data_IF_556082684325
#
_entry.id   IF_556082684325
#
_cell.length_a   1.000
_cell.length_b   1.000
_cell.length_c   1.000
_cell.angle_alpha   90.00
_cell.angle_beta   90.00
_cell.angle_gamma   90.00
#
_symmetry.space_group_name_H-M   'P 1'
#
loop_
_entity.id
_entity.type
_entity.pdbx_description
1 polymer ?
#
# COMPACT_ATOMS: atom_id res chain seq x y z
N UNK A 1 -11.77 8.08 -5.31
CA UNK A 1 -10.31 9.01 -5.33
C UNK A 1 -9.04 7.84 -5.71
N UNK A 2 -8.31 8.20 -6.37
CA UNK A 2 -6.78 8.00 -6.86
C UNK A 2 -6.15 8.05 -5.76
N UNK A 3 -5.20 6.60 -6.15
CA UNK A 3 -4.10 6.45 -5.66
C UNK A 3 -3.23 5.41 -6.36
N UNK A 4 -1.96 5.79 -6.51
CA UNK A 4 -0.53 5.38 -7.08
C UNK A 4 -0.29 4.00 -6.59
N UNK A 5 -0.28 2.71 -6.30
CA UNK A 5 -0.50 1.52 -5.80
C UNK A 5 1.08 0.98 -6.47
N UNK A 6 1.71 0.60 -5.75
CA UNK A 6 3.21 -0.06 -5.99
C UNK A 6 3.16 -1.49 -5.26
N UNK A 7 3.34 -2.47 -6.44
CA UNK A 7 3.14 -3.48 -6.38
C UNK A 7 4.66 -4.11 -6.31
N UNK A 8 4.81 -4.57 -5.80
CA UNK A 8 6.54 -5.13 -5.69
C UNK A 8 6.81 -6.81 -6.32
N UNK A 9 7.12 -7.14 -7.22
CA UNK A 9 7.44 -8.69 -7.68
C UNK A 9 8.72 -8.88 -7.01
N UNK A 10 8.86 -10.29 -6.83
CA UNK A 10 9.89 -11.05 -7.28
C UNK A 10 10.25 -11.74 -8.36
N UNK A 11 11.02 -11.48 -9.35
CA UNK A 11 11.58 -12.01 -9.90
C UNK A 11 12.11 -13.68 -10.33
N UNK A 12 11.34 -14.25 -10.79
CA UNK A 12 11.65 -16.28 -10.78
C UNK A 12 12.74 -15.97 -12.16
N UNK A 13 12.88 -15.42 -13.05
CA UNK A 13 13.96 -15.57 -14.01
C UNK A 13 14.30 -13.46 -14.41
N UNK A 14 15.61 -13.37 -14.21
CA UNK A 14 15.96 -12.17 -14.71
C UNK A 14 15.46 -11.97 -15.82
N UNK A 15 15.16 -12.56 -16.84
CA UNK A 15 14.58 -12.32 -18.67
C UNK A 15 13.20 -12.03 -18.62
N UNK A 16 12.11 -12.08 -17.39
CA UNK A 16 10.98 -11.84 -17.75
C UNK A 16 10.60 -10.58 -18.41
N UNK A 17 9.41 -10.85 -19.00
CA UNK A 17 9.00 -9.59 -19.84
C UNK A 17 8.04 -8.78 -19.07
N UNK A 18 8.06 -7.68 -19.20
CA UNK A 18 7.01 -6.58 -18.56
C UNK A 18 5.98 -6.76 -18.86
N UNK A 19 5.49 -8.01 -19.65
CA UNK A 19 3.91 -8.82 -19.73
C UNK A 19 3.89 -9.79 -18.92
N UNK A 20 4.61 -10.65 -18.56
CA UNK A 20 4.71 -11.37 -17.66
C UNK A 20 4.88 -11.00 -16.21
N UNK A 21 5.97 -10.12 -15.64
CA UNK A 21 5.65 -9.10 -14.54
C UNK A 21 4.39 -8.50 -14.38
N UNK A 22 3.84 -7.97 -15.06
CA UNK A 22 2.44 -7.30 -15.00
C UNK A 22 1.11 -8.34 -14.88
N UNK A 23 1.42 -9.23 -15.13
CA UNK A 23 0.44 -10.31 -15.30
C UNK A 23 0.66 -10.94 -13.41
N UNK A 24 1.71 -11.47 -13.00
CA UNK A 24 1.99 -11.85 -11.65
C UNK A 24 1.25 -10.72 -10.77
N UNK A 25 1.81 -9.44 -10.84
CA UNK A 25 1.32 -8.16 -10.12
C UNK A 25 -0.38 -8.02 -9.99
N UNK A 26 -1.19 -8.53 -11.11
CA UNK A 26 -2.50 -8.61 -11.45
C UNK A 26 -3.17 -9.94 -10.68
N UNK A 27 -2.73 -10.58 -10.96
CA UNK A 27 -2.76 -12.10 -10.39
C UNK A 27 -3.03 -12.09 -8.57
N UNK A 28 -1.99 -11.49 -8.50
CA UNK A 28 -1.75 -11.46 -6.90
C UNK A 28 -2.42 -10.14 -5.87
N UNK A 29 -2.42 -9.58 -7.05
CA UNK A 29 -3.67 -8.26 -6.27
C UNK A 29 -4.90 -8.21 -6.69
N UNK A 30 -5.29 -9.23 -7.11
CA UNK A 30 -6.98 -9.45 -7.96
C UNK A 30 -8.27 -9.95 -6.81
N UNK A 31 -8.30 -10.06 -5.51
CA UNK A 31 -9.02 -10.82 -4.53
C UNK A 31 -8.88 -9.91 -3.48
N UNK A 32 -8.17 -8.53 -3.58
CA UNK A 32 -8.06 -7.27 -2.46
C UNK A 32 -9.26 -6.23 -2.58
N UNK A 33 -10.41 -6.34 -2.75
CA UNK A 33 -11.47 -5.74 -2.67
C UNK A 33 -11.36 -4.37 -1.52
N UNK A 34 -10.65 -4.37 -0.70
CA UNK A 34 -10.37 -3.24 0.13
C UNK A 34 -9.34 -2.37 -0.64
N UNK A 35 -8.47 -2.57 -1.39
CA UNK A 35 -7.63 -1.66 -2.11
C UNK A 35 -8.33 -0.92 -3.38
N UNK A 36 -8.73 -0.85 -3.99
CA UNK A 36 -9.98 -0.70 -4.51
C UNK A 36 -10.69 -1.30 -5.41
N UNK A 37 -11.91 -0.33 -5.82
CA UNK A 37 -13.23 -0.80 -6.65
C UNK A 37 -12.80 -0.93 -8.11
N UNK A 38 -12.16 -0.11 -8.67
CA UNK A 38 -11.78 0.43 -10.08
C UNK A 38 -10.02 0.29 -10.44
N UNK A 39 -8.94 -0.33 -11.06
CA UNK A 39 -7.69 -0.04 -11.27
C UNK A 39 -7.72 0.22 -12.48
N UNK A 40 -6.75 0.60 -13.19
CA UNK A 40 -5.91 0.61 -14.06
C UNK A 40 -4.64 0.16 -13.90
N UNK A 41 -3.79 -0.96 -14.88
CA UNK A 41 -2.94 -1.86 -14.55
C UNK A 41 -2.16 -2.13 -16.00
N UNK A 42 -2.54 -1.77 -17.07
CA UNK A 42 -1.74 -1.76 -17.94
C UNK A 42 -1.14 -0.58 -18.42
N UNK A 43 -1.01 0.48 -17.69
CA UNK A 43 -0.61 1.69 -17.74
C UNK A 43 -0.59 2.36 -16.57
N UNK A 44 0.51 3.50 -16.27
CA UNK A 44 0.16 3.96 -14.73
C UNK A 44 -1.00 5.33 -14.80
N UNK A 45 -2.07 4.85 -15.37
CA UNK A 45 -3.06 5.74 -15.61
C UNK A 45 -3.13 7.25 -15.66
N UNK A 46 -3.14 8.05 -14.56
CA UNK A 46 -2.97 8.95 -14.56
C UNK A 46 -1.85 9.40 -14.16
N UNK A 47 -0.85 8.81 -13.76
CA UNK A 47 0.46 9.34 -13.85
C UNK A 47 1.38 8.65 -15.19
N UNK A 48 0.71 8.60 -15.96
CA UNK A 48 1.45 7.92 -16.96
C UNK A 48 2.27 9.14 -17.45
N UNK A 49 2.39 10.27 -17.60
CA UNK A 49 3.23 11.24 -18.04
C UNK A 49 4.54 11.24 -17.21
N UNK A 50 4.50 10.48 -16.11
CA UNK A 50 5.83 10.47 -14.86
C UNK A 50 6.15 8.87 -15.06
N UNK A 51 5.30 7.78 -15.15
CA UNK A 51 5.64 6.73 -15.84
C UNK A 51 5.25 6.41 -16.82
N UNK A 52 6.12 6.33 -18.15
CA UNK A 52 5.46 6.23 -19.57
C UNK A 52 5.62 4.52 -19.33
N UNK A 53 6.05 3.51 -18.67
CA UNK A 53 6.24 2.25 -18.05
C UNK A 53 5.51 2.53 -16.93
N UNK A 54 4.84 1.56 -16.38
CA UNK A 54 4.26 1.27 -15.20
C UNK A 54 4.89 0.24 -14.38
N UNK A 55 6.35 -0.73 -15.16
CA UNK A 55 7.06 -1.04 -14.53
C UNK A 55 8.48 -0.50 -14.27
N UNK A 56 8.42 -1.22 -13.08
CA UNK A 56 10.46 -0.14 -13.05
C UNK A 56 11.11 -1.70 -12.67
N UNK A 57 12.24 -1.92 -13.68
CA UNK A 57 12.75 -3.02 -13.02
C UNK A 57 14.10 -2.68 -12.30
N UNK A 58 14.12 -3.50 -11.70
CA UNK A 58 15.29 -3.09 -10.18
C UNK A 58 16.58 -3.18 -10.88
N UNK A 59 16.98 -4.35 -11.91
CA UNK A 59 18.06 -4.28 -13.00
C UNK A 59 18.59 -3.24 -13.97
N UNK A 60 16.98 -2.38 -13.90
CA UNK A 60 17.74 -1.49 -15.10
C UNK A 60 17.87 0.15 -14.48
N UNK A 61 17.47 -0.04 -13.05
CA UNK A 61 16.72 1.59 -12.34
C UNK A 61 16.35 1.03 -10.72
N UNK A 62 17.56 0.60 -10.47
CA UNK A 62 18.20 0.13 -8.95
C UNK A 62 17.28 0.76 -7.89
N UNK A 63 18.08 2.26 -8.10
CA UNK A 63 17.54 3.44 -6.82
C UNK A 63 16.33 3.53 -7.13
N UNK A 64 15.29 3.51 -7.74
CA UNK A 64 14.17 4.10 -8.04
C UNK A 64 13.32 3.58 -7.27
N UNK A 65 13.72 1.67 -7.73
CA UNK A 65 12.36 0.70 -7.07
C UNK A 65 12.71 1.57 -5.31
N UNK A 66 13.91 1.79 -4.75
CA UNK A 66 14.29 2.07 -3.49
C UNK A 66 13.56 3.32 -3.33
N UNK A 67 13.48 4.22 -4.02
CA UNK A 67 12.73 5.88 -4.21
C UNK A 67 11.86 5.50 -3.87
N UNK A 68 10.88 4.86 -4.71
CA UNK A 68 9.65 4.30 -4.24
C UNK A 68 9.13 3.56 -3.46
N UNK A 69 9.50 3.04 -2.94
CA UNK A 69 9.12 2.26 -1.55
C UNK A 69 9.74 3.44 -0.48
N UNK A 70 9.90 4.06 -0.50
CA UNK A 70 10.81 5.13 0.69
C UNK A 70 9.58 6.08 0.87
N UNK A 71 8.94 6.90 -0.37
CA UNK A 71 8.06 7.40 -0.72
C UNK A 71 6.63 6.81 -0.08
N UNK A 72 6.44 5.54 -0.57
CA UNK A 72 5.45 4.60 -0.20
C UNK A 72 5.17 4.74 1.97
N UNK A 73 6.43 4.46 1.92
CA UNK A 73 6.99 3.96 3.85
C UNK A 73 6.33 5.42 3.93
N UNK A 74 6.81 6.55 3.65
CA UNK A 74 6.57 8.03 4.70
C UNK A 74 5.22 8.35 4.29
N UNK A 75 4.13 7.82 3.16
CA UNK A 75 2.98 8.30 3.10
C UNK A 75 1.91 6.98 3.91
N UNK A 76 2.59 5.82 3.95
CA UNK A 76 2.05 5.06 5.62
C UNK A 76 2.10 5.65 6.70
N UNK A 77 3.49 6.36 6.52
CA UNK A 77 3.68 6.71 8.27
C UNK A 77 2.79 7.96 8.48
N UNK A 78 2.57 8.79 7.40
CA UNK A 78 2.03 10.38 7.59
C UNK A 78 0.45 9.96 7.79
N UNK A 79 0.11 8.88 6.96
CA UNK A 79 -1.56 8.16 7.17
C UNK A 79 -1.59 7.85 8.59
N UNK A 80 -0.94 7.23 9.24
CA UNK A 80 -0.52 6.37 10.59
C UNK A 80 -0.56 7.28 11.57
N UNK A 81 -0.32 8.41 11.47
CA UNK A 81 -0.25 9.82 12.22
C UNK A 81 -1.23 10.62 11.95
N UNK A 82 -1.92 10.54 11.04
CA UNK A 82 -2.85 10.97 10.84
C UNK A 82 -4.34 10.24 11.50
N UNK A 83 -4.24 9.25 11.35
CA UNK A 83 -5.35 8.11 12.00
C UNK A 83 -4.90 8.10 13.59
N UNK A 84 -3.99 8.34 14.24
CA UNK A 84 -3.76 8.20 15.81
C UNK A 84 -3.89 9.60 16.42
N UNK A 85 -3.39 10.57 15.65
CA UNK A 85 -4.21 11.95 15.78
C UNK A 85 -6.03 12.20 15.65
N UNK A 86 -6.38 11.76 15.28
CA UNK A 86 -8.04 11.90 14.88
C UNK A 86 -8.59 11.34 15.55
N UNK A 87 -8.23 9.82 16.14
CA UNK A 87 -8.53 9.25 17.33
C UNK A 87 -8.32 9.86 18.70
N UNK A 88 -6.85 10.64 18.86
CA UNK A 88 -6.86 11.30 20.28
C UNK A 88 -8.22 12.41 20.48
N UNK A 89 -8.34 13.11 19.24
CA UNK A 89 -9.19 14.08 19.44
C UNK A 89 -11.05 13.68 19.55
N UNK A 90 -11.22 12.60 18.79
CA UNK A 90 -12.45 11.74 19.22
C UNK A 90 -12.26 11.28 20.72
N UNK A 91 -11.22 10.48 20.87
CA UNK A 91 -11.27 9.88 22.25
C UNK A 91 -10.08 10.36 22.98
N UNK A 92 -10.20 11.65 23.88
CA UNK A 92 -8.98 11.88 23.94
C UNK A 92 -8.09 11.10 25.68
N UNK A 93 -9.40 10.30 26.01
CA UNK A 93 -8.67 9.99 27.42
C UNK A 93 -8.18 8.37 26.75
N UNK A 94 -8.41 7.48 25.63
CA UNK A 94 -8.41 6.15 25.57
C UNK A 94 -8.49 5.07 26.24
N UNK A 95 -9.74 5.85 27.08
CA UNK A 95 -10.04 4.69 28.25
C UNK A 95 -11.14 3.46 27.65
N UNK A 96 -11.32 2.54 28.17
CA UNK A 96 -12.06 1.20 27.69
C UNK A 96 -13.58 1.80 27.91
N UNK A 97 -14.12 2.60 28.76
CA UNK A 97 -15.29 3.06 28.80
C UNK A 97 -15.86 4.09 27.50
N UNK A 98 -15.31 4.72 27.18
CA UNK A 98 -15.30 5.91 26.32
C UNK A 98 -15.51 5.17 25.15
N UNK A 99 -14.58 4.14 24.62
CA UNK A 99 -14.09 3.18 23.56
C UNK A 99 -15.73 2.65 23.04
N UNK A 100 -16.02 2.01 24.43
CA UNK A 100 -17.34 1.19 24.79
C UNK A 100 -18.68 1.86 24.35
N UNK A 101 -18.92 3.16 25.04
CA UNK A 101 -19.66 4.17 24.69
C UNK A 101 -19.99 5.05 23.64
N UNK A 102 -19.02 4.90 22.60
CA UNK A 102 -18.96 5.60 21.70
C UNK A 102 -18.84 4.18 20.64
N UNK A 103 -18.71 3.16 20.93
CA UNK A 103 -18.75 1.83 19.72
C UNK A 103 -19.93 1.67 19.28
N UNK A 104 -20.12 0.78 17.79
CA UNK A 104 -20.70 1.04 16.62
C UNK A 104 -21.87 0.72 16.83
N UNK A 105 -22.73 1.03 17.73
CA UNK A 105 -24.25 1.16 17.59
C UNK A 105 -25.14 2.46 16.82
N UNK A 106 -24.12 3.19 16.73
CA UNK A 106 -24.82 4.75 15.46
C UNK A 106 -23.78 4.48 14.25
N UNK A 107 -24.67 4.09 13.69
CA UNK A 107 -23.56 4.26 11.91
C UNK A 107 -23.31 5.53 11.32
N UNK A 108 -23.46 6.33 12.18
CA UNK A 108 -23.13 7.80 11.92
C UNK A 108 -22.46 9.12 13.27
N UNK A 109 -22.16 8.26 13.81
CA UNK A 109 -21.79 9.12 15.11
C UNK A 109 -20.40 9.45 15.48
N UNK A 110 -19.64 10.02 16.41
CA UNK A 110 -18.74 10.55 16.61
C UNK A 110 -17.78 8.83 17.00
N UNK A 111 -18.90 7.58 17.33
CA UNK A 111 -18.23 6.51 17.72
C UNK A 111 -17.51 5.67 16.18
N UNK A 112 -18.62 6.09 15.24
CA UNK A 112 -18.37 5.60 13.89
C UNK A 112 -17.18 6.21 13.26
N UNK A 113 -16.53 7.00 13.60
CA UNK A 113 -15.07 7.58 13.78
C UNK A 113 -14.34 7.03 14.24
N UNK A 114 -14.32 6.79 15.55
CA UNK A 114 -13.21 6.09 16.20
C UNK A 114 -13.12 4.65 15.78
N UNK A 115 -14.43 3.96 15.30
CA UNK A 115 -14.10 2.39 14.87
C UNK A 115 -13.45 2.92 13.24
N UNK A 116 -13.66 3.43 12.68
CA UNK A 116 -12.95 4.10 11.51
C UNK A 116 -11.58 4.18 11.66
N UNK A 117 -10.92 4.74 12.33
CA UNK A 117 -9.77 4.95 12.54
C UNK A 117 -8.48 4.28 13.41
N UNK A 118 -9.29 3.32 13.85
CA UNK A 118 -8.79 2.20 14.97
C UNK A 118 -9.01 0.78 14.05
N UNK A 119 -9.40 0.76 12.85
CA UNK A 119 -9.94 0.09 11.37
C UNK A 119 -7.83 0.58 10.91
N UNK A 120 -8.36 1.70 10.15
CA UNK A 120 -7.30 2.01 9.51
C UNK A 120 -6.10 1.92 10.09
N UNK A 121 -5.50 2.16 11.32
CA UNK A 121 -4.41 2.19 12.31
C UNK A 121 -4.41 0.44 12.29
N UNK A 122 -5.15 -0.28 12.68
CA UNK A 122 -4.60 -1.82 12.81
C UNK A 122 -4.49 -2.43 11.50
N UNK A 123 -4.59 -1.95 10.31
CA UNK A 123 -4.49 -2.31 8.75
C UNK A 123 -3.29 -2.33 8.37
N UNK A 124 -2.88 -0.88 8.80
CA UNK A 124 -1.68 -0.14 8.28
C UNK A 124 -0.66 -0.90 9.11
N UNK A 125 -0.67 -1.68 10.31
CA UNK A 125 0.07 -1.85 11.72
C UNK A 125 0.36 -3.23 11.40
N UNK A 126 -0.38 -4.06 10.64
CA UNK A 126 -0.42 -5.31 10.63
C UNK A 126 -0.01 -5.61 9.46
N UNK A 127 0.17 -5.05 8.16
CA UNK A 127 0.46 -4.95 6.94
C UNK A 127 -0.35 -5.23 6.06
N UNK A 128 -1.79 -5.08 5.81
CA UNK A 128 -2.99 -5.56 5.34
C UNK A 128 -2.86 -4.50 3.85
N UNK A 129 -2.65 -5.12 2.88
CA UNK A 129 -3.22 -4.61 1.66
C UNK A 129 -4.46 -4.21 1.72
N UNK A 130 -4.34 -2.25 1.61
CA UNK A 130 -5.55 -1.43 1.35
C UNK A 130 -5.66 -0.49 0.44
N UNK A 131 -6.45 0.50 -0.04
CA UNK A 131 -6.08 1.91 -0.83
C UNK A 131 -5.23 2.53 0.48
N UNK A 132 -4.90 2.41 0.99
CA UNK A 132 -4.31 3.42 2.43
C UNK A 132 -2.95 3.12 2.69
N UNK A 133 -2.62 1.61 2.21
CA UNK A 133 -1.59 1.14 2.58
C UNK A 133 -0.45 1.63 1.04
N UNK A 134 -1.26 1.53 0.01
CA UNK A 134 -0.77 1.83 -1.64
C UNK A 134 0.23 0.91 -1.93
N UNK A 135 0.68 0.02 -1.10
CA UNK A 135 1.29 -1.28 -1.42
C UNK A 135 1.55 -2.70 -1.29
N UNK A 136 2.09 -3.56 -1.99
CA UNK A 136 1.97 -4.66 -1.76
C UNK A 136 3.35 -5.82 -2.30
N UNK A 137 3.17 -6.42 -1.74
CA UNK A 137 4.62 -7.35 -1.84
C UNK A 137 4.06 -8.55 -1.89
N UNK A 138 4.31 -9.04 -3.02
CA UNK A 138 3.84 -10.20 -3.56
C UNK A 138 4.85 -11.47 -3.03
N UNK A 139 5.64 -11.13 -2.99
CA UNK A 139 6.30 -12.41 -1.84
C UNK A 139 5.84 -12.95 -0.57
N UNK A 140 5.59 -12.12 0.26
CA UNK A 140 5.56 -11.51 1.66
C UNK A 140 3.94 -11.47 1.89
N UNK A 141 3.29 -11.49 0.81
CA UNK A 141 1.35 -10.97 1.00
C UNK A 141 1.59 -9.67 1.75
N UNK A 142 1.87 -9.24 2.03
CA UNK A 142 1.70 -7.94 2.81
C UNK A 142 1.94 -7.02 2.41
N UNK A 143 2.03 -5.42 2.88
CA UNK A 143 1.98 -3.53 2.95
C UNK A 143 3.36 -3.18 3.66
N UNK A 144 3.93 -4.43 3.99
CA UNK A 144 5.34 -3.71 5.24
C UNK A 144 6.27 -3.49 4.58
N UNK A 145 6.83 -1.98 4.72
CA UNK A 145 8.21 -1.67 4.35
C UNK A 145 9.10 -1.77 5.44
N UNK A 146 9.97 -2.83 5.30
CA UNK A 146 11.13 -2.70 6.67
C UNK A 146 12.33 -2.37 5.72
N UNK A 147 13.51 -2.23 7.00
CA UNK A 147 14.67 -2.25 6.27
C UNK A 147 14.94 -3.26 6.02
N UNK A 148 14.82 -4.57 6.12
CA UNK A 148 15.26 -5.73 5.82
C UNK A 148 14.95 -5.63 4.52
N UNK A 149 13.52 -5.65 3.93
CA UNK A 149 13.46 -5.63 2.66
C UNK A 149 13.87 -4.82 1.42
N UNK A 150 14.25 -3.23 1.82
CA UNK A 150 14.94 -2.23 1.10
C UNK A 150 16.33 -2.86 1.03
N UNK A 151 17.15 -3.77 1.91
CA UNK A 151 18.66 -3.97 2.22
C UNK A 151 18.49 -5.27 1.30
N UNK A 152 17.24 -6.42 0.81
CA UNK A 152 17.43 -7.27 0.25
C UNK A 152 17.32 -6.99 -0.82
N UNK A 153 16.43 -5.97 -1.25
CA UNK A 153 16.16 -5.38 -2.52
C UNK A 153 18.00 -4.29 -3.21
N UNK A 154 18.35 -3.58 -2.13
CA UNK A 154 19.39 -2.93 -2.35
C UNK A 154 20.71 -4.29 -2.55
N UNK A 155 21.00 -5.35 -2.50
CA UNK A 155 21.81 -6.48 -2.35
C UNK A 155 21.57 -7.09 -4.18
N UNK A 156 20.23 -7.37 -4.44
CA UNK A 156 20.27 -7.45 -5.70
C UNK A 156 18.62 -7.08 -6.37
N UNK A 157 19.12 -5.87 -6.68
CA UNK A 157 17.83 -5.13 -7.23
C UNK A 157 17.47 -5.54 -8.65
N UNK A 158 17.93 -6.72 -9.32
CA UNK A 158 17.92 -7.24 -10.49
C UNK A 158 16.63 -8.24 -10.14
N UNK A 159 16.70 -8.80 -9.03
CA UNK A 159 15.83 -9.63 -8.91
C UNK A 159 14.31 -9.67 -8.11
N UNK A 160 14.21 -8.11 -8.65
CA UNK A 160 12.98 -7.33 -8.49
C UNK A 160 12.27 -6.44 -9.43
N UNK A 161 11.13 -6.18 -9.20
CA UNK A 161 10.34 -5.13 -10.17
C UNK A 161 9.23 -4.53 -9.44
N UNK A 162 8.71 -3.16 -9.61
CA UNK A 162 7.52 -2.45 -8.56
C UNK A 162 6.64 -2.49 -10.46
N UNK A 163 5.35 -2.76 -10.13
CA UNK A 163 4.17 -2.61 -10.96
C UNK A 163 3.38 -1.51 -10.08
N UNK A 164 3.51 -0.43 -10.93
CA UNK A 164 2.37 0.53 -10.84
C UNK A 164 0.94 0.74 -11.19
N UNK A 165 0.10 0.31 -10.72
CA UNK A 165 -1.38 0.88 -10.41
C UNK A 165 -1.64 1.60 -9.88
N UNK A 166 -2.92 2.47 -10.96
CA UNK A 166 -4.04 3.43 -10.64
C UNK A 166 -5.16 2.73 -10.33
N UNK A 167 -5.40 3.10 -8.79
CA UNK A 167 -6.38 2.38 -7.96
C UNK A 167 -7.24 3.33 -7.42
N UNK A 168 -8.37 3.69 -7.96
CA UNK A 168 -9.84 4.30 -7.11
C UNK A 168 -10.46 3.24 -6.46
N UNK A 169 -10.90 4.05 -5.34
CA UNK A 169 -11.73 3.99 -4.36
C UNK A 169 -13.03 4.80 -3.94
#
# INVERSE_FOLDING_TARGET
>A
MHALHRILVKLEDKDETIEEIRSVAKSETEDYYNAYDWRETDTAGRWESEYPCNVILGRDEPDKIIDELLVVRDQQENILRHHVESLKKYCPSMNIEDIIKNSPRSSFGEGGLISYHLKCISSLLVGAYDFDSAFFNTEECDSIINDELINEIRKKPEDWAVVLFDCHF
#
